data_IF_890456121299
#
_entry.id   IF_890456121299
#
_cell.length_a   1.000
_cell.length_b   1.000
_cell.length_c   1.000
_cell.angle_alpha   90.00
_cell.angle_beta   90.00
_cell.angle_gamma   90.00
#
_symmetry.space_group_name_H-M   'P 1'
#
loop_
_entity.id
_entity.type
_entity.pdbx_description
1 polymer ?
#
# COMPACT_ATOMS: atom_id res chain seq x y z
N UNK A 1 -3.34 10.62 -24.07
CA UNK A 1 -3.34 10.35 -22.91
C UNK A 1 -1.78 10.08 -22.55
N UNK A 2 -1.54 10.22 -21.08
CA UNK A 2 -0.19 10.92 -21.08
C UNK A 2 0.43 9.37 -20.62
N UNK A 3 1.79 9.46 -20.55
CA UNK A 3 2.31 8.20 -19.40
C UNK A 3 2.28 8.04 -18.24
N UNK A 4 1.93 9.12 -17.35
CA UNK A 4 1.60 9.51 -16.02
C UNK A 4 0.03 8.84 -15.93
N UNK A 5 -0.86 8.96 -16.79
CA UNK A 5 -2.03 8.80 -16.76
C UNK A 5 -2.44 7.27 -16.89
N UNK A 6 -1.48 6.77 -17.81
CA UNK A 6 -1.69 4.88 -17.68
C UNK A 6 -1.24 4.43 -16.67
N UNK A 7 -0.63 4.97 -15.89
CA UNK A 7 0.54 4.21 -14.56
C UNK A 7 -0.37 4.66 -13.55
N UNK A 8 -1.34 5.54 -13.58
CA UNK A 8 -2.36 5.65 -12.65
C UNK A 8 -3.34 4.97 -12.52
N UNK A 9 -3.80 4.24 -14.07
CA UNK A 9 -4.80 3.12 -13.88
C UNK A 9 -4.47 1.78 -13.67
N UNK A 10 -3.24 1.70 -13.47
CA UNK A 10 -2.56 0.25 -12.76
C UNK A 10 -2.91 0.29 -11.58
N UNK A 11 -3.48 -1.47 -11.09
CA UNK A 11 -4.11 -1.82 -9.69
C UNK A 11 -2.40 -2.50 -9.41
N UNK A 12 -2.86 -2.46 -7.73
CA UNK A 12 -1.92 -3.84 -6.79
C UNK A 12 -2.50 -4.87 -7.41
N UNK A 13 -1.95 -5.91 -7.41
CA UNK A 13 -2.24 -7.61 -8.41
C UNK A 13 -3.32 -7.99 -6.40
N UNK A 14 -2.57 -7.59 -5.47
CA UNK A 14 -3.22 -7.95 -3.90
C UNK A 14 -4.17 -7.35 -3.65
N UNK A 15 -4.54 -6.15 -3.91
CA UNK A 15 -5.37 -5.40 -3.84
C UNK A 15 -5.91 -4.82 -4.86
N UNK A 16 -7.01 -5.41 -5.96
CA UNK A 16 -6.87 -5.23 -6.99
C UNK A 16 -8.00 -4.08 -6.83
N UNK A 17 -8.87 -3.68 -5.98
CA UNK A 17 -9.78 -2.52 -5.89
C UNK A 17 -8.81 -1.52 -5.97
N UNK A 18 -7.97 -1.38 -5.59
CA UNK A 18 -6.99 -0.10 -5.12
C UNK A 18 -5.52 0.36 -6.51
N UNK A 19 -5.45 1.39 -7.16
CA UNK A 19 -3.85 1.52 -7.91
C UNK A 19 -3.01 2.04 -7.05
N UNK A 20 -2.40 1.42 -7.76
CA UNK A 20 -0.59 1.75 -7.32
C UNK A 20 -0.24 3.38 -7.11
N UNK A 21 -1.01 4.33 -7.89
CA UNK A 21 -0.83 5.70 -7.63
C UNK A 21 -1.66 6.06 -6.03
N UNK A 22 -3.40 5.39 -6.06
CA UNK A 22 -3.87 5.39 -4.78
C UNK A 22 -3.09 4.80 -3.57
N UNK A 23 -2.28 4.32 -3.70
CA UNK A 23 -1.64 3.60 -2.52
C UNK A 23 -0.24 4.46 -2.42
N UNK A 24 0.48 5.11 -3.13
CA UNK A 24 1.12 6.05 -2.96
C UNK A 24 2.69 4.93 -3.55
N UNK A 25 2.64 4.33 -4.37
CA UNK A 25 3.99 2.96 -4.72
C UNK A 25 4.49 3.77 -6.23
N UNK A 26 3.39 4.88 -6.70
CA UNK A 26 4.36 5.18 -7.80
C UNK A 26 5.22 6.73 -7.26
N UNK A 27 6.18 6.64 -7.50
CA UNK A 27 6.71 7.83 -6.79
C UNK A 27 7.26 8.62 -7.94
N UNK A 28 7.34 8.61 -9.40
CA UNK A 28 8.16 9.10 -10.53
C UNK A 28 7.01 8.52 -11.56
N UNK A 29 6.93 9.15 -12.39
CA UNK A 29 6.96 8.90 -13.98
C UNK A 29 7.62 9.81 -14.57
N UNK A 30 8.87 10.08 -15.39
CA UNK A 30 9.23 10.52 -15.97
C UNK A 30 9.22 10.18 -17.51
N UNK A 31 9.19 10.78 -18.39
CA UNK A 31 9.33 10.83 -19.99
C UNK A 31 10.29 11.64 -20.73
N UNK A 32 11.45 11.15 -21.11
CA UNK A 32 12.67 11.90 -21.97
C UNK A 32 12.40 11.66 -23.59
N UNK A 33 12.35 12.39 -24.42
CA UNK A 33 11.76 11.45 -25.89
C UNK A 33 10.99 10.59 -25.82
N UNK A 34 11.19 9.58 -26.36
CA UNK A 34 10.46 8.37 -27.03
C UNK A 34 10.68 7.21 -25.44
N UNK A 35 11.70 7.48 -24.51
CA UNK A 35 11.68 6.45 -23.17
C UNK A 35 10.70 7.26 -21.90
N UNK A 36 10.05 6.18 -21.37
CA UNK A 36 9.61 5.66 -20.34
C UNK A 36 10.28 5.50 -19.02
N UNK A 37 10.60 6.02 -17.95
CA UNK A 37 10.95 6.21 -16.21
C UNK A 37 9.77 5.51 -15.49
N UNK A 38 9.19 5.03 -14.75
CA UNK A 38 8.52 4.71 -13.44
C UNK A 38 9.12 4.29 -12.67
N UNK A 39 9.74 5.14 -11.26
CA UNK A 39 10.19 4.81 -10.11
C UNK A 39 8.71 4.66 -9.46
N UNK A 40 9.15 3.36 -8.94
CA UNK A 40 8.21 2.85 -8.07
C UNK A 40 8.98 2.41 -6.18
N UNK A 41 7.94 1.93 -5.41
CA UNK A 41 8.68 1.68 -4.09
C UNK A 41 7.63 0.90 -3.25
N UNK A 42 7.92 -0.41 -2.72
CA UNK A 42 7.00 -1.63 -2.12
C UNK A 42 6.67 -0.92 -0.79
N UNK A 43 5.09 -1.72 -0.78
CA UNK A 43 4.41 -1.15 0.62
C UNK A 43 5.37 -1.96 2.17
N UNK A 44 5.74 -3.06 1.31
CA UNK A 44 6.93 -4.13 2.69
C UNK A 44 8.22 -4.28 1.98
N UNK A 45 9.38 -4.58 2.34
CA UNK A 45 10.65 -4.31 1.46
C UNK A 45 10.74 -5.35 1.07
N UNK A 46 9.74 -6.54 1.30
CA UNK A 46 9.93 -7.80 0.91
C UNK A 46 8.76 -8.28 0.30
N UNK A 47 7.86 -7.17 -0.43
CA UNK A 47 6.92 -7.40 -1.28
C UNK A 47 6.75 -8.67 -2.22
N UNK A 48 6.48 -9.61 -2.31
CA UNK A 48 6.72 -11.03 -3.47
C UNK A 48 5.94 -10.31 -4.95
N UNK A 49 5.07 -9.51 -4.47
CA UNK A 49 4.15 -8.61 -6.03
C UNK A 49 5.13 -7.85 -6.44
N UNK A 50 6.06 -7.40 -6.24
CA UNK A 50 6.72 -6.18 -6.71
C UNK A 50 7.16 -6.45 -8.54
N UNK A 51 7.27 -7.72 -8.75
CA UNK A 51 7.69 -8.84 -10.30
C UNK A 51 6.21 -8.12 -10.99
N UNK A 52 5.77 -9.02 -10.66
CA UNK A 52 4.46 -8.20 -11.25
C UNK A 52 3.62 -7.23 -11.50
N UNK A 53 4.37 -5.96 -10.36
CA UNK A 53 4.17 -4.60 -10.41
C UNK A 53 4.35 -4.02 -11.79
N UNK A 54 5.82 -4.39 -11.83
CA UNK A 54 6.59 -3.79 -12.89
C UNK A 54 6.66 -4.57 -13.89
N UNK A 55 6.01 -5.76 -13.80
CA UNK A 55 5.59 -6.24 -15.75
C UNK A 55 4.16 -5.32 -15.90
N UNK A 56 3.63 -5.38 -15.14
CA UNK A 56 1.63 -4.72 -15.19
C UNK A 56 1.88 -3.17 -15.66
N UNK A 57 2.75 -2.48 -14.85
CA UNK A 57 3.54 -0.92 -15.25
C UNK A 57 3.90 -0.98 -16.96
N UNK A 58 4.75 -2.39 -16.89
CA UNK A 58 5.39 -1.92 -18.38
C UNK A 58 4.72 -2.36 -19.56
N UNK A 59 3.90 -3.57 -19.62
CA UNK A 59 2.81 -4.07 -20.26
C UNK A 59 1.32 -2.84 -20.74
N UNK A 60 1.23 -1.97 -19.60
CA UNK A 60 0.22 -1.11 -20.03
C UNK A 60 0.69 0.06 -20.59
N UNK A 61 1.94 0.41 -20.52
CA UNK A 61 2.56 1.45 -21.12
C UNK A 61 2.58 1.06 -22.79
N UNK A 62 3.05 -0.17 -22.93
CA UNK A 62 3.76 -0.86 -24.02
C UNK A 62 2.18 -0.24 -25.02
N UNK A 63 1.06 -1.04 -24.21
CA UNK A 63 0.09 -1.28 -25.15
C UNK A 63 -0.50 0.30 -25.30
N UNK A 64 -0.58 1.41 -24.36
CA UNK A 64 -1.00 2.75 -25.03
C UNK A 64 0.26 3.02 -25.87
N UNK A 65 0.94 2.62 -26.69
CA UNK A 65 1.94 2.71 -27.82
C UNK A 65 3.32 3.90 -26.93
N UNK A 66 3.71 3.86 -25.47
CA UNK A 66 4.81 4.21 -25.23
C UNK A 66 5.84 3.46 -25.58
N UNK A 67 7.23 4.34 -26.07
CA UNK A 67 8.48 3.50 -26.22
C UNK A 67 9.16 3.01 -24.98
N UNK A 68 10.98 2.34 -25.01
CA UNK A 68 11.20 1.93 -24.34
C UNK A 68 10.84 2.29 -22.50
N UNK A 69 10.37 1.36 -22.10
CA UNK A 69 9.82 1.77 -20.51
C UNK A 69 10.91 1.00 -19.78
N UNK A 70 11.13 1.56 -18.62
CA UNK A 70 12.34 1.07 -17.55
C UNK A 70 11.62 1.68 -16.26
N UNK A 71 11.57 0.61 -14.99
CA UNK A 71 10.73 0.35 -14.30
C UNK A 71 11.37 0.10 -13.22
N UNK A 72 11.64 1.21 -12.27
CA UNK A 72 12.84 0.99 -11.23
C UNK A 72 12.18 1.03 -9.33
N UNK A 73 12.80 0.28 -9.12
CA UNK A 73 12.74 0.31 -7.90
C UNK A 73 13.43 0.62 -6.64
N UNK A 74 12.60 1.13 -5.31
CA UNK A 74 14.03 2.56 -4.76
C UNK A 74 13.53 2.11 -3.26
N UNK A 75 14.27 2.19 -2.28
CA UNK A 75 13.62 1.65 -1.01
C UNK A 75 13.68 2.51 -0.28
N UNK A 76 14.79 3.94 -0.70
CA UNK A 76 14.57 5.21 0.29
C UNK A 76 14.01 6.74 -0.77
N UNK A 77 12.98 7.23 -0.30
CA UNK A 77 12.78 6.78 0.98
C UNK A 77 11.87 6.02 1.53
N UNK A 78 11.53 5.39 2.55
CA UNK A 78 10.90 3.95 2.94
C UNK A 78 9.23 4.50 2.42
N UNK A 79 8.61 3.54 2.13
CA UNK A 79 7.19 3.70 2.09
C UNK A 79 6.91 4.02 3.08
N UNK A 80 5.47 4.82 3.23
CA UNK A 80 5.11 4.83 4.54
C UNK A 80 3.32 5.21 4.21
N UNK A 81 2.61 4.70 5.23
CA UNK A 81 0.88 4.40 5.11
C UNK A 81 0.53 6.03 4.74
N UNK A 82 1.07 7.27 5.15
CA UNK A 82 0.75 8.65 4.80
C UNK A 82 0.53 8.92 3.30
N UNK A 83 1.38 8.12 2.53
CA UNK A 83 1.14 8.22 0.78
C UNK A 83 -0.02 7.78 0.29
N UNK A 84 -0.71 6.86 0.82
CA UNK A 84 -2.03 6.39 0.74
C UNK A 84 -3.54 7.49 0.56
N UNK A 85 -3.82 7.79 -0.86
CA UNK A 85 -5.08 8.83 -0.98
C UNK A 85 -5.90 8.60 -0.26
N UNK A 86 -7.13 9.43 0.20
CA UNK A 86 -8.25 9.04 0.37
C UNK A 86 -9.12 8.12 -0.57
N UNK A 87 -8.78 8.34 -1.76
CA UNK A 87 -9.80 7.49 -2.17
C UNK A 87 -9.04 6.39 -2.10
N UNK A 88 -8.21 5.99 -2.23
CA UNK A 88 -7.20 4.57 -1.49
C UNK A 88 -7.61 3.78 -0.11
N UNK A 89 -7.97 4.36 0.44
CA UNK A 89 -8.60 4.34 2.23
C UNK A 89 -9.70 4.05 2.13
N UNK A 90 -11.03 5.11 1.00
CA UNK A 90 -12.40 4.52 0.85
C UNK A 90 -12.31 3.48 0.19
N UNK A 91 -11.54 2.88 -0.76
CA UNK A 91 -11.82 1.41 -1.46
C UNK A 91 -11.38 0.69 -0.30
N UNK A 92 -10.38 0.74 0.02
CA UNK A 92 -9.66 -0.55 1.02
C UNK A 92 -10.82 -0.58 2.17
N UNK A 93 -11.87 -0.21 2.90
CA UNK A 93 -12.41 0.00 3.87
C UNK A 93 -13.81 -0.36 2.67
N UNK A 94 -14.50 0.20 1.82
CA UNK A 94 -15.51 -0.70 0.97
C UNK A 94 -15.00 -2.38 0.54
N UNK A 95 -13.82 -2.63 0.74
CA UNK A 95 -13.57 -4.04 0.79
C UNK A 95 -13.57 -4.71 1.90
N UNK A 96 -13.57 -4.20 3.59
CA UNK A 96 -13.50 -4.29 4.23
C UNK A 96 -12.27 -4.57 4.78
N UNK A 97 -11.53 -4.38 4.27
CA UNK A 97 -10.10 -4.18 4.72
C UNK A 97 -9.79 -2.79 5.36
N UNK A 98 -9.74 -3.10 6.93
CA UNK A 98 -9.59 -1.67 7.58
C UNK A 98 -8.18 -0.63 7.61
N UNK A 99 -8.46 0.52 6.45
CA UNK A 99 -7.23 1.30 6.55
C UNK A 99 -6.13 1.42 7.47
N UNK A 100 -4.77 1.52 7.04
CA UNK A 100 -3.99 2.32 7.85
C UNK A 100 -4.07 3.62 9.03
N UNK A 101 -3.89 3.59 10.16
CA UNK A 101 -4.17 4.70 10.97
C UNK A 101 -2.52 5.59 9.97
N UNK A 102 -2.48 6.82 10.55
CA UNK A 102 -1.24 7.82 10.38
C UNK A 102 -0.08 6.78 10.52
N UNK A 103 1.16 7.14 10.03
CA UNK A 103 2.18 6.82 10.42
C UNK A 103 3.29 6.79 11.26
N UNK A 104 3.87 5.87 11.66
CA UNK A 104 4.45 6.32 13.02
C UNK A 104 5.37 7.21 13.16
N UNK A 105 5.75 8.63 13.40
CA UNK A 105 6.43 9.27 13.54
C UNK A 105 7.44 8.86 14.24
N UNK A 106 9.05 9.33 13.62
CA UNK A 106 10.44 9.07 14.37
C UNK A 106 10.33 10.43 14.94
N UNK A 107 10.89 10.68 16.07
CA UNK A 107 11.64 11.95 16.24
C UNK A 107 12.99 11.57 16.37
N UNK A 108 14.10 12.92 16.84
CA UNK A 108 15.05 13.01 16.21
C UNK A 108 15.66 12.19 17.34
N UNK A 109 17.01 11.15 17.21
CA UNK A 109 17.79 10.54 18.53
C UNK A 109 17.95 9.08 18.14
N UNK A 110 17.68 8.49 18.97
CA UNK A 110 17.68 6.50 19.36
C UNK A 110 16.96 6.05 19.09
N UNK A 111 16.46 5.44 18.08
CA UNK A 111 15.32 4.34 17.44
C UNK A 111 14.59 3.57 19.22
N UNK A 112 13.46 3.99 19.94
CA UNK A 112 13.04 3.65 20.94
C UNK A 112 12.64 2.72 20.94
N UNK A 113 13.23 1.48 21.71
CA UNK A 113 12.57 -0.11 22.13
C UNK A 113 11.34 -0.02 22.90
N UNK A 114 10.04 -0.02 22.64
CA UNK A 114 8.71 -0.12 22.75
C UNK A 114 8.71 -1.86 23.33
N UNK A 115 8.39 -2.13 24.64
CA UNK A 115 8.44 -3.78 25.13
C UNK A 115 6.90 -3.57 25.73
N UNK A 116 6.24 -2.70 25.14
CA UNK A 116 4.31 -2.86 25.61
C UNK A 116 3.93 -3.05 24.31
N UNK A 117 2.68 -4.05 24.02
CA UNK A 117 2.19 -3.81 22.82
C UNK A 117 1.43 -2.46 22.12
N UNK A 118 1.66 -2.04 20.80
CA UNK A 118 1.44 -0.93 20.41
C UNK A 118 -0.16 -0.67 20.66
N UNK A 119 -0.31 0.33 21.40
CA UNK A 119 -2.13 0.53 21.01
C UNK A 119 -2.59 1.13 20.23
N UNK A 120 -3.81 0.05 19.23
CA UNK A 120 -4.25 0.19 17.97
C UNK A 120 -5.26 1.32 18.50
N UNK A 121 -5.38 2.17 17.52
CA UNK A 121 -7.02 3.11 17.08
C UNK A 121 -7.72 2.55 16.23
N UNK A 122 -7.26 1.18 15.61
CA UNK A 122 -8.28 0.41 14.92
C UNK A 122 -9.58 0.64 15.48
N UNK A 123 -11.06 0.91 14.49
CA UNK A 123 -11.73 -0.04 14.58
C UNK A 123 -12.51 -0.81 13.54
N UNK A 124 -13.17 -1.48 14.18
CA UNK A 124 -14.03 -2.65 13.07
C UNK A 124 -15.17 -2.01 12.11
N UNK A 125 -14.21 -2.76 10.83
CA UNK A 125 -15.21 -2.26 9.68
C UNK A 125 -16.63 -2.61 9.82
N UNK A 126 -16.81 -3.42 10.13
CA UNK A 126 -18.74 -3.76 10.39
C UNK A 126 -19.19 -3.17 11.64
N UNK A 127 -19.05 -2.43 12.65
CA UNK A 127 -19.83 -2.48 13.84
C UNK A 127 -19.26 -0.98 14.46
N UNK A 128 -17.55 -0.60 13.99
CA UNK A 128 -17.15 0.38 14.92
C UNK A 128 -16.24 0.45 15.82
N UNK A 129 -16.61 -0.68 16.32
CA UNK A 129 -15.94 -1.11 17.94
C UNK A 129 -14.60 -0.55 17.71
N UNK A 130 -14.00 -0.46 19.08
CA UNK A 130 -12.09 0.02 19.32
C UNK A 130 -11.94 -1.57 19.56
N UNK A 131 -12.73 -2.44 20.22
CA UNK A 131 -11.99 -3.50 21.22
C UNK A 131 -12.03 -4.48 19.78
N UNK A 132 -10.52 -4.56 19.78
CA UNK A 132 -10.12 -5.66 18.43
C UNK A 132 -8.88 -6.56 18.92
N UNK A 133 -8.37 -7.34 18.49
CA UNK A 133 -7.25 -8.11 19.35
C UNK A 133 -6.68 -8.68 17.47
N UNK A 134 -5.66 -8.85 17.26
CA UNK A 134 -4.64 -9.36 16.64
C UNK A 134 -4.52 -10.89 16.92
N UNK A 135 -4.88 -11.61 15.47
CA UNK A 135 -5.14 -12.90 15.34
C UNK A 135 -3.76 -13.60 15.40
N UNK A 136 -3.25 -12.85 13.92
CA UNK A 136 -1.59 -13.16 13.54
C UNK A 136 -1.43 -11.69 12.64
N UNK A 137 0.13 -11.71 12.81
CA UNK A 137 0.90 -10.89 12.42
C UNK A 137 0.31 -10.74 11.03
N UNK A 138 0.31 -11.83 10.15
CA UNK A 138 0.08 -11.18 8.66
C UNK A 138 -1.35 -11.81 8.13
N UNK A 139 -1.39 -11.61 7.50
CA UNK A 139 -3.15 -11.82 6.77
C UNK A 139 -2.62 -12.26 5.25
N UNK A 140 -3.32 -12.15 4.21
CA UNK A 140 -3.68 -13.05 2.79
C UNK A 140 -2.28 -11.85 2.27
N UNK A 141 -1.54 -10.98 2.87
CA UNK A 141 -0.08 -10.00 2.15
C UNK A 141 0.54 -9.88 3.44
N UNK A 142 1.97 -10.06 3.10
CA UNK A 142 2.78 -8.92 4.47
C UNK A 142 2.71 -8.18 5.03
N UNK A 143 1.93 -7.32 3.94
CA UNK A 143 1.48 -5.71 4.56
C UNK A 143 -0.29 -5.87 5.45
N UNK A 144 -0.84 -6.22 5.25
CA UNK A 144 -1.92 -6.86 5.97
C UNK A 144 -1.70 -7.85 7.53
N UNK A 145 -2.36 -7.96 8.33
CA UNK A 145 -2.54 -8.84 9.49
C UNK A 145 -4.16 -8.75 9.76
N UNK A 146 -4.38 -10.16 10.69
CA UNK A 146 -5.77 -10.50 10.61
C UNK A 146 -6.18 -10.35 12.53
N UNK A 147 -7.34 -9.52 12.34
CA UNK A 147 -7.95 -9.41 13.53
C UNK A 147 -8.84 -9.85 13.76
N UNK A 148 -9.75 -9.42 14.77
CA UNK A 148 -11.33 -10.02 15.37
C UNK A 148 -11.27 -8.97 16.47
N UNK A 149 -12.52 -8.69 16.09
CA UNK A 149 -13.39 -7.73 16.98
C UNK A 149 -14.33 -8.37 18.22
N UNK A 150 -14.02 -8.28 19.28
CA UNK A 150 -14.28 -8.86 20.69
C UNK A 150 -16.00 -8.39 20.81
N UNK A 151 -16.36 -7.22 20.11
CA UNK A 151 -17.94 -7.16 20.14
C UNK A 151 -18.92 -7.98 19.13
N UNK A 152 -17.87 -7.54 17.96
CA UNK A 152 -19.54 -8.52 16.95
C UNK A 152 -18.56 -9.91 16.78
N UNK A 153 -17.49 -10.23 17.33
CA UNK A 153 -17.01 -11.25 16.94
C UNK A 153 -16.82 -11.82 15.87
N UNK A 154 -16.84 -10.61 14.39
CA UNK A 154 -16.03 -10.97 12.72
C UNK A 154 -14.75 -10.83 12.70
N UNK A 155 -13.86 -11.74 12.34
CA UNK A 155 -12.93 -11.67 11.71
C UNK A 155 -12.70 -10.44 10.22
N UNK A 156 -11.16 -9.57 10.11
CA UNK A 156 -10.97 -8.78 9.71
C UNK A 156 -9.64 -8.57 9.30
N UNK A 157 -9.12 -8.44 8.01
CA UNK A 157 -7.80 -7.73 8.07
C UNK A 157 -7.71 -6.12 7.98
N UNK A 158 -6.39 -6.30 8.55
CA UNK A 158 -5.81 -4.55 8.53
C UNK A 158 -4.68 -4.38 7.91
N UNK A 159 -4.66 -3.33 7.15
CA UNK A 159 -3.49 -2.69 6.28
C UNK A 159 -2.60 -2.11 7.61
N UNK A 160 -1.34 -2.85 8.01
CA UNK A 160 0.13 -2.10 8.93
C UNK A 160 0.21 -0.54 8.74
N UNK A 161 0.42 -0.09 9.80
CA UNK A 161 1.25 1.02 9.87
C UNK A 161 2.34 0.58 9.87
N UNK A 162 2.88 1.45 8.57
CA UNK A 162 4.36 1.53 8.21
C UNK A 162 5.24 2.84 7.79
#
# INVERSE_FOLDING_TARGET
MTAEQVVRTVTDPELPMVTLAELGIVREVRQDGDGVTVTITPTYSGCPAMESIRADISAALRTAGFGPVEVRTVLAPAWTTDWISESGRRKLAEAGIAPPGAAPRRGAGPIPLTLTPRPSTLRCPRCGSAQTEAIAAFGATACRELRRCLDCREPFEHMKEI
#
